data_IF_292278260618
#
_entry.id   IF_292278260618
#
_cell.length_a   1.000
_cell.length_b   1.000
_cell.length_c   1.000
_cell.angle_alpha   90.00
_cell.angle_beta   90.00
_cell.angle_gamma   90.00
#
_symmetry.space_group_name_H-M   'P 1'
#
loop_
_entity.id
_entity.type
_entity.pdbx_description
1 polymer ?
#
# COMPACT_ATOMS: atom_id res chain seq x y z
N UNK A 1 28.62 44.36 -18.71
CA UNK A 1 27.09 44.58 -17.52
C UNK A 1 25.93 44.16 -17.80
N UNK A 2 26.27 42.82 -17.52
CA UNK A 2 24.38 42.37 -17.98
C UNK A 2 24.00 41.68 -16.25
N UNK A 3 22.97 42.74 -15.65
CA UNK A 3 22.46 42.58 -14.42
C UNK A 3 21.32 41.55 -14.48
N UNK A 4 21.60 40.95 -13.47
CA UNK A 4 20.73 39.37 -13.35
C UNK A 4 19.38 39.43 -12.28
N UNK A 5 18.23 39.88 -12.85
CA UNK A 5 16.95 40.11 -12.68
C UNK A 5 16.56 38.89 -12.06
N UNK A 6 17.47 38.52 -11.21
CA UNK A 6 16.41 36.76 -10.10
C UNK A 6 15.08 37.52 -10.18
N UNK A 7 13.99 36.84 -10.92
CA UNK A 7 12.49 37.46 -10.74
C UNK A 7 12.17 36.84 -9.09
N UNK A 8 11.90 37.51 -7.77
CA UNK A 8 11.82 38.00 -6.77
C UNK A 8 10.53 36.53 -6.80
N UNK A 9 10.52 35.31 -6.15
CA UNK A 9 8.96 34.03 -5.84
C UNK A 9 8.40 34.78 -5.13
N UNK A 10 7.13 34.94 -5.73
CA UNK A 10 6.08 35.70 -4.96
C UNK A 10 5.76 34.50 -3.58
N UNK A 11 4.82 35.28 -2.32
CA UNK A 11 4.84 34.85 -1.50
C UNK A 11 4.17 33.41 -1.45
N UNK A 12 3.68 33.14 -2.26
CA UNK A 12 2.85 31.74 -2.65
C UNK A 12 3.80 31.04 -3.29
N UNK A 13 4.23 31.08 -3.92
CA UNK A 13 5.28 30.37 -4.93
C UNK A 13 6.68 29.73 -3.76
N UNK A 14 7.35 30.68 -2.91
CA UNK A 14 8.02 30.45 -1.81
C UNK A 14 7.10 29.38 -0.66
N UNK A 15 5.64 29.76 -0.44
CA UNK A 15 5.29 28.69 0.59
C UNK A 15 5.50 27.54 -0.08
N UNK A 16 5.07 27.17 -1.27
CA UNK A 16 5.20 25.97 -2.43
C UNK A 16 5.98 25.38 -2.14
N UNK A 17 7.38 26.22 -2.51
CA UNK A 17 8.50 25.27 -2.38
C UNK A 17 9.24 25.40 -1.18
N UNK A 18 8.48 25.71 -0.35
CA UNK A 18 9.14 25.26 1.43
C UNK A 18 9.35 23.85 1.48
N UNK A 19 9.96 23.01 2.16
CA UNK A 19 10.26 21.97 2.46
C UNK A 19 8.90 21.52 3.39
N UNK A 20 8.38 20.32 3.04
CA UNK A 20 6.96 19.84 3.90
C UNK A 20 7.93 18.67 4.67
N UNK A 21 7.05 18.90 5.42
CA UNK A 21 7.40 17.74 7.15
C UNK A 21 7.42 18.36 8.07
N UNK A 22 8.12 17.44 9.07
CA UNK A 22 8.69 17.96 10.46
C UNK A 22 8.83 16.75 10.97
N UNK A 23 10.50 16.53 11.19
CA UNK A 23 10.69 15.63 12.05
C UNK A 23 10.47 15.45 13.53
N UNK A 24 9.17 16.18 14.12
CA UNK A 24 8.98 15.91 15.04
C UNK A 24 7.30 15.69 14.84
N UNK A 25 7.06 14.73 15.83
CA UNK A 25 5.29 13.94 15.97
C UNK A 25 4.99 13.90 16.74
N UNK A 26 3.38 13.70 16.78
CA UNK A 26 2.82 14.23 17.98
C UNK A 26 2.62 12.10 18.60
N UNK A 27 2.72 11.77 19.77
CA UNK A 27 2.64 10.21 20.10
C UNK A 27 1.65 9.79 20.42
N UNK A 28 1.31 8.71 19.78
CA UNK A 28 -0.25 7.99 19.93
C UNK A 28 -1.36 8.50 19.03
N UNK A 29 -0.49 9.00 18.02
CA UNK A 29 -1.25 9.12 16.45
C UNK A 29 -1.03 8.94 15.56
N UNK A 30 -0.54 7.70 15.00
CA UNK A 30 0.38 6.88 14.38
C UNK A 30 -0.49 5.57 14.32
N UNK A 31 -0.55 5.65 12.64
CA UNK A 31 -1.72 4.64 12.03
C UNK A 31 -0.99 4.26 10.80
N UNK A 32 -1.19 3.31 10.53
CA UNK A 32 -0.93 2.71 9.12
C UNK A 32 -2.17 2.82 8.24
N UNK A 33 -2.02 2.76 6.45
CA UNK A 33 -3.03 2.23 5.91
C UNK A 33 -1.90 0.98 4.83
N UNK A 34 -2.97 0.15 4.86
CA UNK A 34 -2.33 -1.10 3.67
C UNK A 34 -3.47 -1.12 2.67
N UNK A 35 -3.55 -0.64 1.59
CA UNK A 35 -4.45 -0.75 0.04
C UNK A 35 -4.37 -1.75 -0.74
N UNK A 36 -4.94 -2.76 -0.71
CA UNK A 36 -5.30 -3.59 -1.98
C UNK A 36 -5.69 -3.05 -3.11
N UNK A 37 -5.44 -3.09 -4.22
CA UNK A 37 -6.29 -2.52 -5.60
C UNK A 37 -6.28 -3.90 -6.62
N UNK A 38 -7.16 -4.33 -6.89
CA UNK A 38 -7.40 -5.29 -8.21
C UNK A 38 -7.64 -3.95 -9.23
N UNK A 39 -6.48 -4.56 -9.92
CA UNK A 39 -5.99 -3.78 -11.29
C UNK A 39 -6.54 -4.91 -12.24
N UNK A 40 -7.42 -3.90 -13.77
CA UNK A 40 -8.09 -5.14 -14.34
C UNK A 40 -6.84 -5.86 -15.54
N UNK A 41 -5.49 -5.20 -15.29
CA UNK A 41 -4.43 -5.75 -16.10
C UNK A 41 -3.41 -5.54 -15.62
N UNK A 42 -2.34 -6.10 -16.09
CA UNK A 42 -0.48 -5.41 -15.91
C UNK A 42 -0.35 -3.60 -16.44
N UNK A 43 -0.60 -3.95 -17.51
CA UNK A 43 -0.62 -2.10 -17.77
C UNK A 43 -1.27 -0.93 -17.03
N UNK A 44 -2.62 -1.27 -16.50
CA UNK A 44 -3.31 -0.71 -15.46
C UNK A 44 -2.59 -0.69 -14.15
N UNK A 45 -1.99 -1.76 -13.80
CA UNK A 45 -1.53 -1.95 -12.75
C UNK A 45 -0.15 -1.00 -12.69
N UNK A 46 0.84 -1.03 -13.53
CA UNK A 46 1.87 -0.47 -13.90
C UNK A 46 1.53 1.21 -14.15
N UNK A 47 -0.02 1.34 -14.86
CA UNK A 47 -0.16 3.02 -14.50
C UNK A 47 -0.38 3.58 -13.24
N UNK A 48 -0.97 2.51 -12.26
CA UNK A 48 -1.54 3.24 -10.95
C UNK A 48 -0.01 3.08 -10.33
N UNK A 49 1.20 1.94 -10.46
CA UNK A 49 2.23 2.57 -9.83
C UNK A 49 3.14 3.71 -10.04
N UNK A 50 3.06 4.30 -11.33
CA UNK A 50 3.54 5.35 -11.70
C UNK A 50 2.79 6.63 -11.33
N UNK A 51 1.57 6.89 -11.11
CA UNK A 51 0.90 7.40 -10.27
C UNK A 51 1.67 7.90 -8.64
N UNK A 52 1.40 6.22 -7.89
CA UNK A 52 2.03 6.02 -6.85
C UNK A 52 3.45 6.63 -6.53
N UNK A 53 4.41 6.36 -7.88
CA UNK A 53 5.37 6.60 -7.47
C UNK A 53 5.87 8.11 -7.71
N UNK A 54 4.93 8.78 -8.12
CA UNK A 54 5.00 10.40 -7.86
C UNK A 54 4.53 10.65 -6.98
N UNK A 55 3.38 10.36 -5.95
CA UNK A 55 3.31 10.67 -4.72
C UNK A 55 4.25 10.43 -4.01
N UNK A 56 5.08 9.34 -3.71
CA UNK A 56 6.35 8.92 -3.26
C UNK A 56 7.39 10.09 -3.28
N UNK A 57 7.42 10.41 -4.78
CA UNK A 57 8.43 11.44 -4.88
C UNK A 57 8.19 12.58 -4.10
N UNK A 58 7.33 12.67 -3.72
CA UNK A 58 6.56 14.38 -2.87
C UNK A 58 7.40 13.49 -1.10
N UNK A 59 7.27 13.09 -0.97
CA UNK A 59 7.40 12.18 0.51
C UNK A 59 8.56 12.25 1.03
N UNK A 60 9.32 12.14 0.09
CA UNK A 60 11.02 11.64 -0.42
C UNK A 60 11.58 13.24 0.02
N UNK A 61 11.10 14.11 -1.04
CA UNK A 61 11.73 15.14 -0.98
C UNK A 61 12.08 15.82 0.19
N UNK A 62 11.07 15.70 0.92
CA UNK A 62 11.00 16.72 1.94
C UNK A 62 11.33 15.94 3.54
N UNK A 63 11.40 16.50 4.87
CA UNK A 63 10.84 16.40 6.11
C UNK A 63 9.92 14.94 6.11
N UNK A 64 10.43 14.00 6.85
CA UNK A 64 9.53 12.80 6.31
C UNK A 64 8.07 13.13 7.33
N UNK A 65 6.99 13.29 6.58
CA UNK A 65 5.80 13.01 6.54
C UNK A 65 5.13 11.58 6.65
N UNK A 66 6.12 10.85 5.98
CA UNK A 66 5.43 9.68 5.36
C UNK A 66 6.86 8.59 5.93
N UNK A 67 7.16 8.10 6.86
CA UNK A 67 8.68 7.49 6.88
C UNK A 67 8.82 5.87 6.14
N UNK A 68 7.44 5.71 5.75
CA UNK A 68 7.05 4.31 5.28
C UNK A 68 6.32 4.26 4.21
N UNK A 69 6.56 4.23 2.63
CA UNK A 69 5.80 4.89 1.58
C UNK A 69 5.83 3.46 0.52
N UNK A 70 5.56 2.34 0.76
CA UNK A 70 6.08 1.02 -0.35
C UNK A 70 4.67 0.73 -0.75
N UNK A 71 5.06 0.53 -2.28
CA UNK A 71 4.26 0.13 -2.89
C UNK A 71 4.08 -0.90 -3.94
N UNK A 72 3.93 -1.72 -4.80
CA UNK A 72 4.42 -3.29 -5.45
C UNK A 72 3.22 -3.52 -6.28
N UNK A 73 3.39 -4.25 -7.53
CA UNK A 73 2.77 -5.51 -7.87
C UNK A 73 2.98 -6.54 -7.32
N UNK A 74 2.04 -6.79 -6.31
CA UNK A 74 1.78 -8.39 -5.70
C UNK A 74 2.02 -9.57 -6.76
N UNK A 75 3.27 -10.15 -6.52
CA UNK A 75 3.39 -11.54 -6.62
C UNK A 75 2.93 -12.40 -6.11
N UNK A 76 2.12 -12.20 -4.66
CA UNK A 76 1.88 -13.63 -3.81
C UNK A 76 0.52 -13.68 -4.23
N UNK A 77 -0.36 -12.81 -4.58
CA UNK A 77 -1.86 -12.57 -4.96
C UNK A 77 -2.10 -12.64 -5.99
N UNK A 78 -1.86 -13.49 -7.24
CA UNK A 78 -2.61 -13.92 -8.51
C UNK A 78 -3.99 -14.95 -8.00
N UNK A 79 -3.87 -15.40 -6.92
CA UNK A 79 -4.77 -16.40 -6.37
C UNK A 79 -6.36 -15.23 -6.00
N UNK A 80 -5.75 -13.97 -5.83
CA UNK A 80 -6.71 -12.84 -4.89
C UNK A 80 -7.61 -12.17 -6.15
N UNK A 81 -6.72 -12.34 -7.63
CA UNK A 81 -7.98 -11.88 -8.69
C UNK A 81 -8.40 -13.22 -9.67
N UNK A 82 -9.62 -12.87 -9.89
CA UNK A 82 -10.41 -13.52 -10.57
C UNK A 82 -9.80 -13.90 -11.59
N UNK A 83 -10.20 -14.91 -12.84
CA UNK A 83 -9.87 -15.40 -13.77
C UNK A 83 -10.03 -14.37 -14.57
N UNK A 84 -9.16 -14.21 -15.62
CA UNK A 84 -9.91 -13.41 -16.90
C UNK A 84 -10.63 -13.52 -17.18
N UNK A 85 -11.82 -12.51 -17.39
CA UNK A 85 -12.56 -12.40 -17.96
C UNK A 85 -12.80 -12.72 -19.61
N UNK A 86 -13.93 -13.70 -20.20
CA UNK A 86 -14.12 -14.15 -21.37
C UNK A 86 -15.07 -13.50 -22.15
N UNK A 87 -16.20 -13.32 -21.48
CA UNK A 87 -17.90 -12.60 -22.13
C UNK A 87 -18.08 -11.91 -21.23
N UNK A 88 -19.24 -11.08 -22.14
CA UNK A 88 -20.04 -9.85 -21.37
C UNK A 88 -19.85 -9.85 -20.06
N UNK A 89 -21.16 -10.91 -19.74
CA UNK A 89 -21.23 -11.17 -18.34
C UNK A 89 -20.32 -11.70 -17.21
N UNK A 90 -19.28 -12.12 -17.68
CA UNK A 90 -18.14 -12.52 -16.76
C UNK A 90 -17.30 -11.16 -16.14
N UNK A 91 -16.88 -10.18 -17.29
CA UNK A 91 -16.34 -8.79 -16.85
C UNK A 91 -17.15 -7.79 -15.57
N UNK A 92 -16.54 -7.99 -14.35
CA UNK A 92 -16.76 -7.38 -12.98
C UNK A 92 -17.48 -6.07 -13.13
N UNK A 93 -17.53 -5.07 -13.94
CA UNK A 93 -18.05 -3.65 -13.63
C UNK A 93 -19.25 -4.22 -15.38
N UNK A 94 -19.06 -4.76 -16.21
CA UNK A 94 -20.56 -4.52 -17.18
C UNK A 94 -21.61 -5.70 -15.86
N UNK A 95 -21.05 -6.81 -16.00
CA UNK A 95 -22.31 -7.70 -15.00
C UNK A 95 -23.23 -6.91 -14.04
N UNK A 96 -22.30 -6.04 -13.10
CA UNK A 96 -22.43 -4.99 -12.46
C UNK A 96 -23.70 -4.03 -13.08
N UNK A 97 -22.93 -3.61 -14.30
CA UNK A 97 -24.34 -2.51 -15.37
C UNK A 97 -25.06 -3.19 -16.09
N UNK A 98 -25.24 -4.60 -16.48
CA UNK A 98 -26.37 -5.33 -16.84
C UNK A 98 -27.21 -5.70 -15.60
N UNK A 99 -26.85 -5.72 -14.58
CA UNK A 99 -27.89 -6.09 -13.57
C UNK A 99 -28.33 -5.15 -13.16
N UNK A 100 -27.44 -3.80 -12.94
CA UNK A 100 -28.01 -2.09 -12.50
C UNK A 100 -29.07 -2.26 -13.71
N UNK A 101 -29.74 -2.20 -14.75
CA UNK A 101 -30.60 -2.38 -15.83
C UNK A 101 -31.69 -2.98 -15.52
N UNK A 102 -31.07 -4.37 -15.21
CA UNK A 102 -32.51 -5.34 -15.18
C UNK A 102 -32.83 -5.19 -13.50
N UNK A 103 -32.71 -4.10 -12.63
CA UNK A 103 -33.10 -3.69 -11.62
C UNK A 103 -33.92 -2.25 -12.04
N UNK A 104 -34.18 -1.72 -13.13
CA UNK A 104 -34.45 -0.64 -13.34
C UNK A 104 -33.91 0.51 -12.83
N UNK A 105 -32.53 0.69 -12.97
CA UNK A 105 -31.19 2.02 -13.01
C UNK A 105 -31.14 2.29 -14.13
N UNK A 106 -31.67 3.82 -14.20
CA UNK A 106 -31.55 4.47 -15.76
C UNK A 106 -30.58 4.02 -16.15
N UNK A 107 -30.38 3.77 -17.42
CA UNK A 107 -29.48 3.53 -18.56
C UNK A 107 -28.12 4.38 -18.47
N UNK A 108 -29.19 6.14 -18.58
CA UNK A 108 -27.95 7.47 -18.75
C UNK A 108 -26.93 7.45 -17.33
N UNK A 109 -27.68 6.76 -16.42
CA UNK A 109 -26.58 6.90 -15.18
C UNK A 109 -25.39 5.82 -15.25
N UNK A 110 -25.94 4.44 -15.27
CA UNK A 110 -25.40 3.60 -15.79
C UNK A 110 -23.92 3.60 -17.25
N UNK A 111 -24.48 4.54 -18.44
CA UNK A 111 -23.14 4.94 -19.62
C UNK A 111 -22.42 5.63 -19.11
N UNK A 112 -22.93 6.57 -18.16
CA UNK A 112 -22.04 7.77 -17.46
C UNK A 112 -20.97 7.46 -16.62
N UNK A 113 -21.20 5.67 -15.73
CA UNK A 113 -20.53 5.13 -14.66
C UNK A 113 -19.63 4.58 -15.92
N UNK A 114 -19.48 3.69 -16.19
CA UNK A 114 -19.31 3.17 -17.82
C UNK A 114 -18.05 4.06 -17.97
N UNK A 115 -18.34 5.31 -18.83
CA UNK A 115 -17.41 6.18 -19.81
C UNK A 115 -16.43 6.36 -18.51
N UNK A 116 -16.89 7.23 -17.29
CA UNK A 116 -15.81 7.19 -16.23
C UNK A 116 -14.61 6.09 -15.96
N UNK A 117 -15.05 4.96 -16.21
CA UNK A 117 -14.10 3.36 -16.00
C UNK A 117 -13.38 3.66 -17.31
N UNK A 118 -13.93 4.00 -18.24
CA UNK A 118 -13.30 4.10 -19.45
C UNK A 118 -13.70 3.13 -20.42
N UNK A 119 -14.66 2.10 -20.25
CA UNK A 119 -15.61 1.07 -21.08
C UNK A 119 -16.52 1.35 -21.95
N UNK A 120 -16.72 1.16 -22.72
CA UNK A 120 -17.71 1.37 -24.08
C UNK A 120 -18.81 0.79 -23.93
N UNK A 121 -19.62 1.91 -23.73
CA UNK A 121 -21.19 1.37 -23.52
C UNK A 121 -21.84 0.79 -24.41
N UNK A 122 -21.38 0.50 -25.52
CA UNK A 122 -22.01 -0.24 -26.72
C UNK A 122 -22.14 -1.87 -26.08
N UNK A 123 -21.04 -2.14 -25.24
CA UNK A 123 -21.40 -3.20 -24.92
C UNK A 123 -22.30 -3.50 -23.97
N UNK A 124 -22.94 -2.86 -23.77
CA UNK A 124 -24.16 -3.30 -23.19
C UNK A 124 -25.25 -3.58 -23.70
N UNK A 125 -25.23 -3.15 -24.90
CA UNK A 125 -26.47 -4.06 -26.33
C UNK A 125 -25.77 -5.02 -26.99
N UNK A 126 -25.05 -5.77 -26.57
CA UNK A 126 -24.46 -6.86 -26.89
C UNK A 126 -25.17 -8.00 -26.14
N UNK A 127 -25.20 -9.47 -26.90
CA UNK A 127 -25.39 -10.38 -25.94
C UNK A 127 -24.71 -10.97 -24.46
N UNK A 128 -25.21 -11.00 -23.54
CA UNK A 128 -24.17 -10.93 -21.96
C UNK A 128 -23.25 -12.45 -22.29
N UNK A 129 -23.27 -13.53 -23.09
CA UNK A 129 -22.80 -14.39 -23.33
C UNK A 129 -21.72 -14.14 -24.93
N UNK A 130 -21.60 -13.02 -25.14
CA UNK A 130 -20.90 -12.66 -26.21
C UNK A 130 -19.08 -12.28 -26.16
N UNK A 131 -18.56 -12.70 -26.75
CA UNK A 131 -16.76 -12.44 -26.55
C UNK A 131 -16.45 -11.27 -25.89
N UNK A 132 -15.51 -10.89 -24.83
CA UNK A 132 -15.35 -9.52 -24.55
C UNK A 132 -13.95 -9.02 -26.17
N UNK A 133 -14.31 -7.60 -26.37
CA UNK A 133 -12.69 -7.56 -27.33
C UNK A 133 -12.12 -7.57 -26.23
N UNK A 134 -10.57 -8.18 -27.07
CA UNK A 134 -9.07 -8.66 -26.68
C UNK A 134 -8.79 -7.70 -25.42
N UNK A 135 -8.76 -6.25 -25.20
CA UNK A 135 -7.84 -5.80 -24.60
C UNK A 135 -8.89 -5.58 -23.00
N UNK A 136 -10.12 -6.09 -23.05
CA UNK A 136 -10.69 -6.55 -21.44
C UNK A 136 -10.83 -8.04 -21.26
N UNK A 137 -10.04 -9.15 -22.08
CA UNK A 137 -9.67 -10.27 -21.64
C UNK A 137 -8.61 -10.17 -20.90
N UNK A 138 -7.81 -9.46 -20.40
CA UNK A 138 -6.53 -9.17 -19.74
C UNK A 138 -6.47 -10.23 -18.30
N UNK A 139 -5.74 -10.88 -17.58
CA UNK A 139 -5.31 -10.99 -16.56
C UNK A 139 -5.72 -10.02 -15.38
N UNK A 140 -6.87 -10.07 -14.29
CA UNK A 140 -6.35 -8.95 -13.53
C UNK A 140 -4.91 -9.30 -12.36
N UNK A 141 -4.89 -8.02 -12.00
CA UNK A 141 -3.21 -8.09 -11.16
C UNK A 141 -3.42 -7.70 -9.61
N UNK A 142 -2.90 -7.96 -8.89
CA UNK A 142 -3.27 -7.37 -7.76
C UNK A 142 -2.23 -6.05 -7.07
N UNK A 143 -2.52 -4.99 -6.97
CA UNK A 143 -1.73 -3.85 -6.44
C UNK A 143 -1.63 -3.41 -5.02
N UNK A 144 -0.57 -3.48 -3.90
CA UNK A 144 -0.63 -2.76 -2.89
C UNK A 144 0.35 -1.78 -2.34
N UNK A 145 -0.26 -1.03 -1.57
CA UNK A 145 0.50 -0.05 -0.46
C UNK A 145 0.47 -0.02 0.43
N UNK A 146 1.56 0.44 1.27
CA UNK A 146 1.71 0.96 2.54
C UNK A 146 2.10 2.07 2.92
N UNK A 147 1.38 2.81 3.31
CA UNK A 147 1.70 3.83 4.12
C UNK A 147 1.70 4.50 5.54
N UNK A 148 2.50 4.75 6.09
CA UNK A 148 2.86 5.27 7.65
C UNK A 148 3.05 6.30 8.28
N UNK A 149 1.71 6.93 8.59
CA UNK A 149 1.94 8.38 9.33
C UNK A 149 1.86 8.48 11.21
N UNK A 150 2.83 8.97 11.28
CA UNK A 150 3.02 9.27 12.06
C UNK A 150 2.36 10.12 13.26
N UNK A 151 1.36 11.24 12.68
CA UNK A 151 0.33 12.31 13.58
C UNK A 151 -0.43 12.26 11.91
N UNK A 152 -1.76 12.49 12.39
CA UNK A 152 -2.93 13.30 11.92
C UNK A 152 -1.83 14.58 10.70
N UNK A 153 -1.22 15.41 11.13
CA UNK A 153 -0.21 16.60 10.43
C UNK A 153 0.48 16.09 9.38
N UNK A 154 0.88 14.59 9.79
CA UNK A 154 1.79 14.31 8.54
C UNK A 154 1.03 13.76 7.36
N UNK A 155 -0.40 13.22 7.55
CA UNK A 155 -1.10 12.86 6.50
C UNK A 155 -1.55 14.29 5.70
N UNK A 156 -2.25 15.10 6.22
CA UNK A 156 -2.87 16.15 5.86
C UNK A 156 -1.76 17.24 5.10
N UNK A 157 -0.01 17.00 5.29
CA UNK A 157 0.73 17.81 4.46
C UNK A 157 0.81 16.81 3.51
N UNK A 158 1.33 15.70 3.52
CA UNK A 158 1.14 14.38 2.66
C UNK A 158 0.10 15.18 1.33
N UNK A 159 -1.20 14.41 2.03
CA UNK A 159 -2.05 14.55 1.19
C UNK A 159 -2.69 16.34 0.30
N UNK A 160 -2.36 17.04 1.22
CA UNK A 160 -2.15 18.49 0.84
C UNK A 160 -0.93 19.08 -0.06
N UNK A 161 -0.08 18.26 -0.12
CA UNK A 161 0.96 18.51 -1.04
C UNK A 161 0.68 18.41 -2.11
N UNK A 162 1.43 19.59 -3.35
CA UNK A 162 0.91 19.89 -4.86
C UNK A 162 1.26 18.34 -5.53
N UNK A 163 2.62 17.77 -5.48
CA UNK A 163 2.86 16.72 -6.24
C UNK A 163 2.25 15.69 -5.68
N UNK A 164 1.59 15.45 -4.36
CA UNK A 164 0.19 14.67 -4.18
C UNK A 164 -0.82 14.52 -4.97
N UNK A 165 -1.81 15.94 -4.96
CA UNK A 165 -2.54 16.77 -5.84
C UNK A 165 -2.60 16.24 -7.00
N UNK A 166 -1.09 16.66 -7.57
CA UNK A 166 -0.54 16.50 -9.32
C UNK A 166 -1.14 15.12 -9.58
N UNK A 167 -0.81 13.97 -8.87
CA UNK A 167 -0.56 12.52 -8.94
C UNK A 167 -1.89 11.70 -8.84
N UNK A 168 -2.73 12.35 -7.51
CA UNK A 168 -3.87 11.67 -6.99
C UNK A 168 -4.95 11.60 -7.65
N UNK A 169 -5.00 12.46 -8.89
CA UNK A 169 -5.99 11.92 -9.99
C UNK A 169 -5.59 10.93 -10.90
N UNK A 170 -4.48 10.59 -11.23
CA UNK A 170 -3.99 9.02 -11.32
C UNK A 170 -4.63 7.80 -10.53
N UNK A 171 -3.89 8.46 -9.17
CA UNK A 171 -4.43 7.19 -8.02
C UNK A 171 -5.74 6.68 -7.75
N UNK A 172 -6.81 8.02 -8.26
CA UNK A 172 -8.46 7.63 -7.92
C UNK A 172 -8.84 7.41 -9.45
N UNK A 173 -8.06 6.94 -10.62
CA UNK A 173 -8.75 7.37 -11.81
C UNK A 173 -9.54 5.69 -11.61
N UNK A 174 -11.09 5.25 -11.66
CA UNK A 174 -11.44 4.63 -11.42
C UNK A 174 -10.84 3.68 -12.79
N UNK A 175 -10.43 3.66 -13.79
CA UNK A 175 -10.30 2.98 -14.86
C UNK A 175 -9.03 2.50 -15.03
N UNK A 176 -8.39 2.46 -13.31
CA UNK A 176 -6.98 1.97 -13.33
C UNK A 176 -7.53 0.48 -12.17
N UNK A 177 -8.83 0.80 -11.78
CA UNK A 177 -9.54 -0.46 -10.42
C UNK A 177 -10.49 -0.73 -10.87
N UNK A 178 -10.50 -2.66 -10.45
CA UNK A 178 -11.94 -2.98 -10.28
C UNK A 178 -12.58 -2.99 -9.10
N UNK A 179 -11.50 -3.12 -7.88
CA UNK A 179 -11.88 -3.32 -6.46
C UNK A 179 -10.38 -2.72 -5.63
N UNK A 180 -11.01 -2.57 -4.57
CA UNK A 180 -10.05 -1.92 -3.46
C UNK A 180 -10.46 -2.18 -2.04
N UNK A 181 -9.42 -2.49 -1.31
CA UNK A 181 -9.87 -2.81 0.28
C UNK A 181 -8.35 -1.72 0.57
N UNK A 182 -8.91 -1.05 2.20
CA UNK A 182 -8.15 -0.01 2.63
C UNK A 182 -8.05 -1.02 3.61
N UNK A 183 -7.11 -1.45 4.37
CA UNK A 183 -6.74 -1.64 5.40
C UNK A 183 -6.24 -0.14 7.03
N UNK A 184 -6.80 -0.11 7.79
CA UNK A 184 -6.11 0.30 8.88
C UNK A 184 -5.93 0.05 9.81
N UNK A 185 -4.50 0.50 10.63
CA UNK A 185 -3.99 -0.25 11.92
C UNK A 185 -3.50 1.07 12.90
N UNK A 186 -3.67 1.33 13.86
CA UNK A 186 -3.56 2.43 14.63
C UNK A 186 -4.50 3.19 15.20
N UNK A 187 -4.09 4.28 15.67
CA UNK A 187 -5.25 5.36 16.15
C UNK A 187 -5.25 6.84 15.56
N UNK A 188 -5.30 6.75 14.62
CA UNK A 188 -5.67 8.49 13.93
C UNK A 188 -6.69 8.76 14.74
N UNK A 189 -6.48 10.19 14.39
CA UNK A 189 -7.39 11.21 15.29
C UNK A 189 -9.03 11.04 15.06
N UNK A 190 -10.23 11.29 15.58
CA UNK A 190 -11.14 11.05 15.22
C UNK A 190 -11.97 11.76 14.02
N UNK A 191 -11.08 13.29 13.96
CA UNK A 191 -11.33 14.18 12.99
C UNK A 191 -11.19 13.52 11.85
N UNK A 192 -9.58 13.04 11.64
CA UNK A 192 -9.10 12.15 10.11
C UNK A 192 -10.24 10.83 9.91
N UNK A 193 -10.71 9.95 11.25
CA UNK A 193 -11.31 8.90 10.27
C UNK A 193 -12.65 9.47 10.19
N UNK A 194 -13.49 10.50 10.97
CA UNK A 194 -15.18 10.99 10.32
C UNK A 194 -15.05 11.68 9.29
N UNK A 195 -13.59 12.59 8.88
CA UNK A 195 -13.51 13.36 7.80
C UNK A 195 -13.25 12.67 6.04
N UNK A 196 -12.45 11.81 6.28
CA UNK A 196 -11.43 10.80 5.17
C UNK A 196 -11.57 9.48 5.58
N UNK A 197 -11.29 8.84 6.39
CA UNK A 197 -10.92 7.87 6.45
C UNK A 197 -12.13 6.70 6.26
N UNK A 198 -13.22 6.89 6.72
CA UNK A 198 -14.35 6.36 6.80
C UNK A 198 -15.50 6.50 5.34
N UNK A 199 -15.40 7.90 4.97
CA UNK A 199 -16.61 8.07 3.91
C UNK A 199 -15.43 8.12 2.80
N UNK A 200 -13.99 8.29 2.43
CA UNK A 200 -13.34 8.30 1.29
C UNK A 200 -12.86 7.10 0.76
N UNK A 201 -11.99 6.59 1.94
CA UNK A 201 -11.73 5.07 2.03
C UNK A 201 -11.91 4.23 2.14
N UNK A 202 -13.04 3.85 2.67
CA UNK A 202 -14.05 2.80 3.44
C UNK A 202 -13.37 1.59 4.14
N UNK A 203 -12.07 2.63 5.23
CA UNK A 203 -11.40 1.85 5.81
C UNK A 203 -12.19 0.35 6.56
N UNK A 204 -11.39 -0.65 6.56
CA UNK A 204 -11.27 -1.82 7.35
C UNK A 204 -10.59 -1.73 8.54
N UNK A 205 -10.80 -1.57 9.98
CA UNK A 205 -10.37 -1.37 10.89
C UNK A 205 -9.63 -2.46 11.14
N UNK A 206 -8.32 -3.29 11.47
CA UNK A 206 -7.59 -4.01 12.28
C UNK A 206 -6.91 -3.75 13.38
N UNK A 207 -7.40 -4.76 14.76
CA UNK A 207 -6.73 -4.82 15.51
C UNK A 207 -5.40 -4.49 15.73
N UNK A 208 -4.84 -4.22 16.93
CA UNK A 208 -3.67 -4.22 17.37
C UNK A 208 -3.67 -4.58 18.71
N UNK A 209 -2.27 -5.59 18.66
CA UNK A 209 -1.64 -6.12 19.64
C UNK A 209 -0.86 -5.12 20.79
N UNK A 210 -1.03 -5.24 21.69
CA UNK A 210 0.22 -4.17 22.52
C UNK A 210 1.56 -5.00 22.06
N UNK A 211 2.24 -5.83 21.28
CA UNK A 211 2.99 -6.86 21.11
C UNK A 211 3.36 -5.66 19.61
N UNK A 212 2.53 -5.20 18.77
CA UNK A 212 2.72 -4.55 17.52
C UNK A 212 3.57 -2.92 17.70
N UNK A 213 4.10 -2.85 16.90
CA UNK A 213 4.89 -1.72 16.55
C UNK A 213 4.30 -1.40 15.12
N UNK A 214 4.25 0.08 15.18
CA UNK A 214 4.24 0.91 13.82
C UNK A 214 5.05 2.08 14.17
N UNK A 215 5.84 1.84 14.58
CA UNK A 215 7.13 3.01 14.98
C UNK A 215 8.08 2.85 15.81
N UNK A 216 8.96 2.59 15.50
CA UNK A 216 10.40 2.66 16.40
C UNK A 216 11.19 3.14 15.57
N UNK A 217 11.34 4.49 16.04
CA UNK A 217 13.42 4.96 15.51
C UNK A 217 14.19 4.40 15.48
N UNK A 218 14.75 4.10 14.05
CA UNK A 218 15.98 3.11 14.46
C UNK A 218 17.26 3.49 15.13
N UNK A 219 17.81 2.73 15.64
CA UNK A 219 19.04 2.86 16.58
C UNK A 219 20.32 3.07 15.38
N UNK A 220 20.56 1.79 14.63
CA UNK A 220 21.34 1.68 13.39
C UNK A 220 20.49 1.40 12.12
N UNK A 221 20.97 1.51 11.03
CA UNK A 221 20.20 0.88 9.59
C UNK A 221 21.02 0.31 8.91
N UNK A 222 21.44 -0.39 9.01
CA UNK A 222 22.16 -1.88 8.48
C UNK A 222 21.51 -2.04 6.86
N UNK A 223 20.03 -2.68 7.19
CA UNK A 223 19.91 -2.66 5.76
C UNK A 223 18.05 -1.91 5.80
N UNK A 224 17.82 -1.95 4.58
CA UNK A 224 16.19 -1.71 4.67
C UNK A 224 15.39 -2.77 3.62
N UNK A 225 14.65 -3.40 4.68
CA UNK A 225 13.77 -4.77 4.13
C UNK A 225 12.47 -4.54 4.82
N UNK A 226 11.53 -4.53 3.54
CA UNK A 226 10.11 -4.70 4.19
C UNK A 226 10.03 -6.50 3.53
N UNK A 227 9.21 -6.62 4.53
CA UNK A 227 8.80 -7.97 4.73
C UNK A 227 7.19 -7.92 4.72
N UNK A 228 6.84 -9.03 3.86
CA UNK A 228 5.35 -8.92 3.85
C UNK A 228 5.33 -10.50 3.72
N UNK A 229 4.28 -11.23 4.42
CA UNK A 229 4.06 -12.41 4.47
C UNK A 229 2.66 -12.88 4.33
N UNK A 230 2.45 -14.22 4.17
CA UNK A 230 0.42 -14.48 4.39
C UNK A 230 1.08 -15.78 5.40
N UNK A 231 0.24 -15.69 6.67
CA UNK A 231 0.24 -16.91 7.39
C UNK A 231 -0.92 -17.44 7.47
N UNK A 232 -0.80 -18.79 7.11
CA UNK A 232 -2.11 -19.62 7.73
C UNK A 232 -2.54 -19.76 8.76
N UNK A 233 -3.73 -19.69 9.49
CA UNK A 233 -4.23 -19.47 10.95
C UNK A 233 -4.62 -20.44 11.16
N UNK A 234 -4.33 -21.73 12.01
CA UNK A 234 -4.85 -22.72 12.67
C UNK A 234 -5.81 -22.53 13.62
N UNK A 235 -6.50 -21.88 13.70
CA UNK A 235 -6.82 -21.32 14.97
C UNK A 235 -5.83 -20.20 15.53
N UNK A 236 -6.69 -19.20 16.32
CA UNK A 236 -6.38 -18.01 16.66
C UNK A 236 -6.56 -16.67 16.03
N UNK A 237 -5.96 -15.77 16.08
CA UNK A 237 -6.08 -14.26 15.37
C UNK A 237 -4.41 -13.82 14.91
N UNK A 238 -4.89 -13.12 13.89
CA UNK A 238 -3.11 -12.46 13.44
C UNK A 238 -2.50 -11.62 14.68
N UNK A 239 -3.21 -11.60 15.71
CA UNK A 239 -1.93 -10.38 16.98
C UNK A 239 -1.48 -11.81 17.31
N UNK A 240 -1.53 -13.47 17.59
CA UNK A 240 -0.87 -14.22 18.02
C UNK A 240 0.23 -14.26 16.95
N UNK A 241 0.21 -13.53 16.19
CA UNK A 241 1.77 -13.48 15.32
C UNK A 241 2.44 -12.80 15.75
N UNK A 242 2.41 -11.88 16.22
CA UNK A 242 3.16 -10.02 16.46
C UNK A 242 3.63 -10.80 17.67
N UNK A 243 2.58 -11.47 18.71
CA UNK A 243 3.89 -11.52 19.97
C UNK A 243 4.27 -12.78 20.17
N UNK A 244 4.24 -13.60 18.70
CA UNK A 244 5.41 -14.59 18.99
C UNK A 244 6.55 -14.19 18.85
N UNK A 245 6.81 -12.70 18.07
CA UNK A 245 8.23 -12.23 17.65
C UNK A 245 8.91 -12.36 19.15
N UNK A 246 10.19 -13.14 19.24
CA UNK A 246 11.40 -12.87 20.15
C UNK A 246 11.84 -11.54 20.96
N UNK A 247 11.92 -11.38 22.12
CA UNK A 247 12.37 -10.05 22.42
C UNK A 247 13.57 -9.85 21.86
N UNK A 248 14.56 -10.67 21.34
CA UNK A 248 15.79 -10.40 20.85
C UNK A 248 15.38 -9.71 19.12
N UNK A 249 14.73 -10.51 18.96
CA UNK A 249 14.23 -10.18 17.51
C UNK A 249 13.27 -8.65 17.11
N UNK A 250 12.91 -8.28 18.30
CA UNK A 250 12.46 -6.67 18.61
C UNK A 250 13.13 -5.56 17.78
N UNK A 251 14.26 -5.35 18.10
CA UNK A 251 15.29 -4.79 17.79
C UNK A 251 15.52 -4.73 16.58
N UNK A 252 15.40 -5.11 15.01
CA UNK A 252 15.53 -5.19 13.89
C UNK A 252 14.19 -4.36 13.64
N UNK A 253 12.93 -4.67 13.99
CA UNK A 253 11.76 -4.07 13.52
C UNK A 253 11.89 -2.59 13.93
N UNK A 254 11.74 -1.27 12.90
CA UNK A 254 11.54 -0.45 12.88
C UNK A 254 9.56 -0.38 12.49
N UNK A 255 9.24 -1.26 12.38
CA UNK A 255 7.60 -1.59 11.90
C UNK A 255 7.27 -3.54 11.68
N UNK A 256 6.60 -3.59 12.77
CA UNK A 256 5.78 -4.63 12.77
C UNK A 256 4.55 -4.97 13.09
N UNK A 257 3.97 -5.79 12.25
CA UNK A 257 2.41 -5.24 12.52
C UNK A 257 1.62 -6.61 11.66
N UNK A 258 0.60 -7.28 12.43
CA UNK A 258 -0.16 -8.14 11.54
C UNK A 258 -1.31 -8.24 11.55
N UNK A 259 -2.74 -8.60 10.79
CA UNK A 259 -3.97 -8.46 10.69
C UNK A 259 -4.55 -9.80 9.85
N UNK A 260 -5.59 -9.83 9.86
CA UNK A 260 -6.49 -10.97 9.21
C UNK A 260 -6.44 -10.41 7.94
N UNK A 261 -6.14 -11.32 6.70
CA UNK A 261 -6.10 -10.73 5.34
C UNK A 261 -7.61 -10.71 4.78
N UNK A 262 -7.58 -9.30 4.46
CA UNK A 262 -8.90 -8.66 4.54
C UNK A 262 -9.93 -9.43 3.04
N UNK A 263 -9.03 -10.42 2.10
CA UNK A 263 -9.43 -10.48 1.11
C UNK A 263 -9.25 -12.35 0.94
N UNK A 264 -8.79 -12.67 2.32
CA UNK A 264 -8.59 -14.62 2.30
C UNK A 264 -8.62 -15.37 3.92
N UNK A 265 -9.91 -15.64 3.81
CA UNK A 265 -10.26 -16.22 4.93
C UNK A 265 -9.22 -17.46 5.71
N UNK A 266 -8.90 -17.25 7.08
CA UNK A 266 -8.13 -17.97 7.51
C UNK A 266 -6.58 -17.81 7.21
N UNK A 267 -6.81 -16.53 7.06
CA UNK A 267 -4.69 -16.21 6.69
C UNK A 267 -4.80 -14.70 7.22
N UNK A 268 -3.80 -14.75 7.89
CA UNK A 268 -3.25 -13.05 8.57
C UNK A 268 -2.07 -12.71 7.47
N UNK A 269 -2.41 -11.50 7.59
CA UNK A 269 -0.66 -10.84 6.75
C UNK A 269 0.13 -10.18 8.06
N UNK A 270 1.28 -10.92 7.98
CA UNK A 270 2.36 -10.25 8.72
C UNK A 270 3.00 -9.28 7.78
N UNK A 271 3.68 -8.03 8.42
CA UNK A 271 4.54 -6.81 8.05
C UNK A 271 5.27 -6.51 8.60
N UNK A 272 6.66 -6.32 7.95
CA UNK A 272 7.51 -5.69 9.14
C UNK A 272 8.69 -4.71 7.90
N UNK A 273 9.22 -3.51 8.48
CA UNK A 273 10.06 -2.86 8.04
C UNK A 273 11.37 -3.62 9.38
N UNK A 274 12.46 -4.21 8.30
CA UNK A 274 14.01 -4.38 9.12
C UNK A 274 14.43 -3.17 8.82
N UNK A 275 15.20 -2.98 10.20
CA UNK A 275 16.61 -1.53 9.75
C UNK A 275 17.83 -2.61 10.32
N UNK A 276 17.68 -3.57 10.98
CA UNK A 276 18.65 -4.96 10.80
C UNK A 276 18.80 -5.84 10.94
N UNK A 277 19.55 -6.78 9.74
CA UNK A 277 19.04 -8.19 9.01
C UNK A 277 19.87 -9.33 9.98
N UNK A 278 19.05 -9.71 10.70
CA UNK A 278 19.60 -11.24 11.57
C UNK A 278 18.78 -12.37 11.58
N UNK A 279 19.17 -13.50 11.78
CA UNK A 279 18.59 -14.92 11.91
C UNK A 279 17.19 -14.72 12.70
N UNK A 280 17.42 -13.91 14.06
CA UNK A 280 16.29 -13.93 14.87
C UNK A 280 15.14 -13.76 14.50
N UNK A 281 15.06 -12.66 12.98
CA UNK A 281 14.11 -11.63 12.79
C UNK A 281 13.01 -12.92 11.97
N UNK A 282 13.64 -13.90 11.40
CA UNK A 282 12.78 -14.68 11.06
C UNK A 282 12.88 -16.08 11.25
N UNK A 283 13.44 -16.68 12.60
CA UNK A 283 13.60 -17.74 13.33
C UNK A 283 12.67 -18.55 13.44
N UNK A 284 11.73 -17.61 14.22
CA UNK A 284 10.30 -17.64 14.75
C UNK A 284 9.29 -17.86 13.95
N UNK A 285 9.48 -17.72 12.43
CA UNK A 285 8.17 -17.68 11.91
C UNK A 285 8.34 -19.12 11.28
N UNK A 286 9.37 -20.47 11.72
CA UNK A 286 9.56 -21.84 11.41
C UNK A 286 7.66 -22.91 12.33
N UNK A 287 7.92 -21.90 13.12
CA UNK A 287 6.61 -22.25 14.04
C UNK A 287 5.16 -22.27 13.28
N UNK A 288 5.60 -21.63 11.99
CA UNK A 288 3.97 -20.97 11.47
C UNK A 288 3.74 -21.74 10.00
N UNK A 289 2.66 -22.11 9.47
CA UNK A 289 2.55 -22.21 8.15
C UNK A 289 2.62 -20.81 7.02
N UNK A 290 3.68 -20.69 7.17
CA UNK A 290 3.73 -19.71 6.05
C UNK A 290 3.59 -20.02 4.52
N UNK A 291 2.19 -19.47 3.90
CA UNK A 291 1.80 -19.82 2.65
C UNK A 291 2.69 -19.38 1.36
N UNK A 292 3.36 -17.90 1.65
CA UNK A 292 3.52 -17.22 0.77
C UNK A 292 3.77 -15.96 1.60
N UNK A 293 5.01 -15.09 0.42
CA UNK A 293 5.71 -14.18 1.02
C UNK A 293 6.11 -13.10 0.18
N UNK A 294 6.63 -12.19 0.25
CA UNK A 294 8.00 -11.37 -0.33
C UNK A 294 8.46 -10.34 0.35
N UNK A 295 9.84 -10.47 0.44
CA UNK A 295 10.76 -9.48 1.07
C UNK A 295 11.36 -8.85 -0.22
N UNK A 296 11.21 -7.51 0.04
CA UNK A 296 11.58 -6.45 -0.90
C UNK A 296 13.19 -6.13 -0.01
N UNK A 297 14.23 -5.98 -0.56
CA UNK A 297 15.77 -5.35 0.32
C UNK A 297 16.55 -4.79 -1.35
N UNK A 298 17.17 -3.87 -0.82
CA UNK A 298 18.07 -3.58 -2.15
C UNK A 298 18.84 -5.06 -2.67
N UNK A 299 19.10 -4.68 -4.04
CA UNK A 299 20.27 -5.59 -4.53
C UNK A 299 21.67 -5.89 -3.88
N UNK A 300 22.15 -4.86 -2.93
CA UNK A 300 23.57 -4.93 -1.97
C UNK A 300 23.32 -6.01 -1.32
N UNK A 301 22.00 -6.17 -1.04
CA UNK A 301 21.28 -7.01 0.55
C UNK A 301 21.02 -8.41 -0.11
N UNK A 302 20.41 -8.29 -1.41
CA UNK A 302 19.59 -9.32 -1.81
C UNK A 302 20.78 -11.41 -1.73
N UNK A 303 21.46 -11.63 -1.48
CA UNK A 303 22.53 -12.53 -1.20
C UNK A 303 22.16 -13.14 0.44
N UNK A 304 22.53 -11.77 1.09
CA UNK A 304 22.22 -12.17 2.82
C UNK A 304 21.14 -12.21 2.70
N UNK A 305 19.95 -11.64 2.02
CA UNK A 305 18.43 -12.01 2.65
C UNK A 305 18.29 -12.88 2.13
N UNK A 306 18.48 -13.42 1.19
CA UNK A 306 18.07 -14.92 0.94
C UNK A 306 18.75 -15.89 1.67
N UNK A 307 19.94 -15.87 2.36
CA UNK A 307 20.86 -16.56 3.02
C UNK A 307 19.84 -16.92 4.41
N UNK A 308 19.95 -15.68 4.72
CA UNK A 308 19.28 -15.42 6.18
C UNK A 308 17.37 -16.32 5.97
N UNK A 309 16.44 -15.71 5.00
CA UNK A 309 15.38 -17.03 4.65
C UNK A 309 15.70 -18.14 4.31
N UNK A 310 16.65 -18.72 3.97
CA UNK A 310 17.03 -20.18 3.68
C UNK A 310 17.65 -20.57 5.33
N UNK A 311 18.16 -20.24 5.82
CA UNK A 311 18.43 -20.53 7.25
C UNK A 311 17.19 -20.12 8.39
N UNK A 312 16.40 -19.51 7.76
CA UNK A 312 14.95 -19.52 8.42
C UNK A 312 13.92 -20.43 7.60
N UNK A 313 14.33 -21.79 6.90
CA UNK A 313 13.37 -22.35 6.83
C UNK A 313 12.36 -21.93 5.68
N UNK A 314 12.57 -20.63 5.41
CA UNK A 314 11.99 -19.56 4.35
C UNK A 314 11.77 -19.59 2.72
N UNK A 315 12.17 -20.93 2.25
CA UNK A 315 12.81 -20.66 0.72
C UNK A 315 12.16 -20.34 -0.54
N UNK A 316 10.79 -20.57 0.25
CA UNK A 316 9.17 -20.46 -0.81
C UNK A 316 9.35 -18.63 -1.11
N UNK A 317 9.65 -17.86 0.41
CA UNK A 317 9.48 -16.57 0.12
C UNK A 317 10.10 -16.09 -0.77
N UNK A 318 9.62 -14.92 -1.97
CA UNK A 318 10.13 -14.70 -2.92
C UNK A 318 11.13 -13.17 -2.29
N UNK A 319 12.14 -13.36 -2.70
CA UNK A 319 13.03 -12.15 -2.83
C UNK A 319 12.83 -11.40 -4.12
N UNK A 320 12.62 -9.99 -3.79
CA UNK A 320 12.31 -8.80 -4.84
C UNK A 320 13.55 -7.72 -4.71
N UNK A 321 14.31 -7.94 -5.50
CA UNK A 321 15.28 -6.61 -5.25
C UNK A 321 15.41 -5.67 -6.56
N UNK A 322 14.30 -5.44 -7.20
CA UNK A 322 13.57 -4.77 -8.06
C UNK A 322 13.47 -3.29 -7.88
N UNK A 323 14.30 -2.01 -8.64
CA UNK A 323 14.15 -0.63 -8.49
C UNK A 323 12.86 -0.26 -8.50
N UNK A 324 11.84 -0.86 -8.64
CA UNK A 324 10.32 -0.45 -8.51
C UNK A 324 9.34 -0.69 -8.07
N UNK A 325 9.84 0.02 -6.88
CA UNK A 325 9.06 -0.30 -5.73
C UNK A 325 9.38 1.62 -4.40
N UNK A 326 8.44 1.69 -4.18
CA UNK A 326 8.81 3.35 -3.57
C UNK A 326 9.67 3.36 -2.48
N UNK A 327 9.53 3.57 -1.46
CA UNK A 327 11.08 3.07 0.05
C UNK A 327 10.34 2.56 1.26
N UNK A 328 10.66 1.86 1.35
CA UNK A 328 10.70 0.65 2.65
C UNK A 328 10.92 1.78 4.08
N UNK A 329 11.64 2.14 3.92
CA UNK A 329 12.20 3.48 4.86
C UNK A 329 12.83 4.69 4.62
N UNK A 330 12.28 5.72 4.58
CA UNK A 330 12.39 7.41 4.35
C UNK A 330 14.11 7.56 4.84
N UNK A 331 14.97 7.93 3.86
CA UNK A 331 16.05 8.26 4.25
C UNK A 331 16.51 9.01 5.83
N UNK A 332 15.88 9.99 6.03
CA UNK A 332 15.04 10.43 7.51
C UNK A 332 15.49 10.40 8.21
N UNK A 333 14.64 9.13 8.24
CA UNK A 333 13.95 8.21 9.33
C UNK A 333 14.55 8.51 10.97
N UNK A 334 15.71 8.13 11.21
CA UNK A 334 16.87 8.41 12.01
C UNK A 334 16.65 9.77 13.04
N UNK A 335 15.90 10.59 11.60
CA UNK A 335 15.62 11.91 12.07
C UNK A 335 14.31 12.40 13.08
N UNK A 336 13.43 11.26 13.07
CA UNK A 336 12.28 11.41 13.87
C UNK A 336 12.31 11.42 14.90
N UNK A 337 11.80 12.18 15.71
CA UNK A 337 11.37 12.59 17.34
C UNK A 337 10.03 12.75 17.97
N UNK A 338 10.06 12.41 18.83
CA UNK A 338 8.58 12.26 19.65
C UNK A 338 8.30 13.72 20.62
N UNK A 339 7.46 15.02 20.11
CA UNK A 339 7.59 15.79 20.87
C UNK A 339 7.09 14.91 22.56
N UNK A 340 7.62 15.66 22.50
CA UNK A 340 7.10 15.67 24.59
C UNK A 340 5.80 16.91 24.79
N UNK A 341 4.67 15.82 25.39
CA UNK A 341 3.70 16.33 25.68
C UNK A 341 3.72 17.61 26.76
#
# INVERSE_FOLDING_TARGET
MASNIEQQKTALERLIAEPKGKTAYTPGQAFLLHVFWECPSLSTAQQLLQSLAKCAAATHRDTPCVPIYFFRISNNNADLCPAAPKTIEEHPTLRTALRKLRVGVPRGAITADLARQGLDTALLDLDPSADLPPELQQSPVAVECTELYLDERAFNEHAGSRDYLDAYAGVMDPALRTRTCTVRMGTPTPFLIERVLEPMLKEKVAPMSDSSVLWRRPSERDVDVFVSLDVRMDGGNAEDLVEKVPHEAEGCFVMKVAFDHPLREGTARFMGVLSKLRPEAFEWLKDFSVERGEVRCDLSFQERVVDTLRDAGLEDVRVNASESVGYSLHARSEELTEVSA
#
